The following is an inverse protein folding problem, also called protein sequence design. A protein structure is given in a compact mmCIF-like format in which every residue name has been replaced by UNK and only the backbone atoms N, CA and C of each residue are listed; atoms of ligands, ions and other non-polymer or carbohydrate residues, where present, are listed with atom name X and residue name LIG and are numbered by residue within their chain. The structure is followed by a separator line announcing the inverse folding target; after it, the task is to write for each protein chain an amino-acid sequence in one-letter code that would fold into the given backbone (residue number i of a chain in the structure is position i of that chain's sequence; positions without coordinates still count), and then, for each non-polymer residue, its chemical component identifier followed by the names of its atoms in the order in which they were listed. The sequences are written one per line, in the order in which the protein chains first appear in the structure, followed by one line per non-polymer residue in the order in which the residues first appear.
data_IF_073022850825
#
_entry.id   IF_073022850825
#
_cell.length_a   1.000
_cell.length_b   1.000
_cell.length_c   1.000
_cell.angle_alpha   90.00
_cell.angle_beta   90.00
_cell.angle_gamma   90.00
#
_symmetry.space_group_name_H-M   'P 1'
#
loop_
_entity.id
_entity.type
_entity.pdbx_description
1 polymer ?
#
# COMPACT_ATOMS: atom_id res chain seq x y z
N UNK A 1 -5.63 32.83 16.62
CA UNK A 1 -5.94 31.24 15.82
C UNK A 1 -5.54 30.75 16.16
N UNK A 2 -6.48 29.48 16.08
CA UNK A 2 -5.63 27.86 16.40
C UNK A 2 -6.19 26.96 15.28
N UNK A 3 -5.42 26.28 14.61
CA UNK A 3 -5.56 25.79 13.86
C UNK A 3 -5.27 24.03 14.54
N UNK A 4 -6.72 23.48 14.97
CA UNK A 4 -6.50 22.11 14.88
C UNK A 4 -6.69 21.33 13.86
N UNK A 5 -5.89 20.86 13.27
CA UNK A 5 -5.37 19.37 12.31
C UNK A 5 -5.71 18.18 13.17
N UNK A 6 -7.13 17.37 13.28
CA UNK A 6 -6.87 16.29 12.92
C UNK A 6 -7.55 15.23 11.75
N UNK A 7 -6.83 14.93 10.72
CA UNK A 7 -7.00 13.91 9.85
C UNK A 7 -6.27 12.96 10.09
N UNK A 8 -7.04 11.60 10.54
CA UNK A 8 -6.81 10.20 10.42
C UNK A 8 -6.20 9.06 11.71
N UNK A 9 -5.73 9.62 12.70
CA UNK A 9 -5.57 8.89 13.50
C UNK A 9 -6.45 8.28 14.04
N UNK A 10 -7.77 7.75 13.93
CA UNK A 10 -9.03 7.01 14.44
C UNK A 10 -9.72 6.02 13.49
N UNK A 11 -8.76 6.11 12.06
CA UNK A 11 -9.22 5.21 10.81
C UNK A 11 -8.81 4.33 11.54
N UNK A 12 -9.28 2.80 11.61
CA UNK A 12 -9.25 1.51 11.51
C UNK A 12 -8.80 1.16 10.14
N UNK A 13 -7.31 0.58 10.07
CA UNK A 13 -6.76 0.57 8.78
C UNK A 13 -7.06 -0.91 7.80
N UNK A 14 -7.76 -0.61 6.58
CA UNK A 14 -8.51 -1.25 5.50
C UNK A 14 -7.56 -2.35 5.04
N UNK A 15 -7.84 -3.82 5.31
CA UNK A 15 -7.74 -4.97 4.75
C UNK A 15 -7.25 -4.56 3.13
N UNK A 16 -6.70 -5.01 2.68
CA UNK A 16 -6.60 -5.24 0.60
C UNK A 16 -6.63 -6.41 0.78
N UNK A 17 -7.92 -6.85 0.16
CA UNK A 17 -8.22 -8.06 -0.30
C UNK A 17 -7.29 -8.48 -1.83
N UNK A 18 -6.02 -8.73 -1.22
CA UNK A 18 -4.92 -9.16 -2.50
C UNK A 18 -5.01 -10.68 -2.55
N UNK A 19 -4.33 -10.79 -3.86
CA UNK A 19 -3.98 -12.39 -3.98
C UNK A 19 -2.32 -12.53 -3.70
N UNK A 20 -1.88 -13.61 -2.84
CA UNK A 20 -0.94 -13.87 -2.70
C UNK A 20 0.19 -14.13 -3.64
N UNK A 21 1.18 -13.40 -3.49
CA UNK A 21 2.50 -13.52 -4.77
C UNK A 21 3.24 -14.66 -4.12
N UNK A 22 3.24 -15.65 -5.37
CA UNK A 22 4.58 -16.55 -4.75
C UNK A 22 5.85 -15.97 -4.90
N UNK A 23 6.28 -15.63 -3.44
CA UNK A 23 7.43 -14.78 -3.21
C UNK A 23 8.37 -15.66 -4.02
N UNK A 24 9.32 -14.94 -5.00
CA UNK A 24 10.80 -15.37 -5.53
C UNK A 24 11.84 -15.20 -3.84
N UNK A 25 12.17 -16.03 -3.17
CA UNK A 25 13.12 -15.88 -2.56
C UNK A 25 14.15 -14.68 -2.00
N UNK A 26 14.44 -13.78 -2.92
CA UNK A 26 15.42 -12.33 -2.78
C UNK A 26 14.62 -11.45 -3.19
N UNK A 27 13.13 -11.32 -2.95
CA UNK A 27 12.48 -9.57 -3.28
C UNK A 27 12.52 -9.24 -2.00
N UNK A 28 13.57 -7.99 -2.10
CA UNK A 28 14.01 -7.49 -0.76
C UNK A 28 12.73 -6.91 -0.03
N UNK A 29 12.84 -7.02 1.00
CA UNK A 29 11.74 -6.44 2.63
C UNK A 29 11.88 -4.95 2.34
N UNK A 30 10.46 -5.05 2.69
CA UNK A 30 9.74 -3.70 2.32
C UNK A 30 10.22 -2.65 3.57
N UNK A 31 10.71 -1.33 3.52
CA UNK A 31 11.32 -0.83 4.62
C UNK A 31 9.95 0.67 4.77
N UNK A 32 9.81 1.21 5.52
CA UNK A 32 8.96 2.30 5.35
C UNK A 32 9.60 3.47 4.86
N UNK A 33 8.50 4.28 3.72
CA UNK A 33 9.18 4.98 2.82
C UNK A 33 9.03 4.18 1.37
N UNK A 34 9.30 3.25 1.20
CA UNK A 34 9.02 2.39 -0.32
C UNK A 34 7.54 2.26 -0.61
N UNK A 35 7.48 1.94 -1.74
CA UNK A 35 6.26 2.10 -2.59
C UNK A 35 6.25 0.79 -3.14
N UNK A 36 5.29 -0.06 -2.96
CA UNK A 36 5.08 -1.07 -2.72
C UNK A 36 3.77 -1.51 -3.50
N UNK A 37 3.72 -2.36 -4.90
CA UNK A 37 2.80 -2.91 -5.53
C UNK A 37 1.77 -3.82 -5.22
N UNK A 38 0.55 -4.07 -4.80
CA UNK A 38 -0.19 -4.64 -4.58
C UNK A 38 -1.89 -4.88 -5.51
N UNK A 39 -1.75 -6.13 -5.78
CA UNK A 39 -2.77 -6.55 -7.13
C UNK A 39 -4.01 -7.14 -5.86
N UNK A 40 -5.41 -6.54 -6.97
CA UNK A 40 -6.41 -7.28 -6.28
C UNK A 40 -6.65 -8.82 -6.62
N UNK A 41 -7.33 -9.62 -6.09
CA UNK A 41 -7.73 -11.00 -6.29
C UNK A 41 -7.77 -11.18 -7.58
N UNK A 42 -8.71 -10.51 -8.16
CA UNK A 42 -8.66 -10.95 -10.22
C UNK A 42 -7.95 -10.62 -10.87
N UNK A 43 -6.94 -10.02 -9.71
CA UNK A 43 -5.26 -9.47 -10.91
C UNK A 43 -5.89 -7.97 -12.07
N UNK A 44 -7.12 -7.29 -11.68
CA UNK A 44 -7.45 -6.30 -12.99
C UNK A 44 -6.61 -4.81 -12.02
N UNK A 45 -6.67 -4.86 -10.98
CA UNK A 45 -6.34 -3.53 -9.99
C UNK A 45 -5.44 -4.09 -9.55
N UNK A 46 -4.41 -3.08 -9.82
CA UNK A 46 -3.22 -2.84 -8.92
C UNK A 46 -3.10 -0.94 -8.03
N UNK A 47 -2.76 -1.53 -6.89
CA UNK A 47 -2.65 -0.46 -6.02
C UNK A 47 -1.32 -0.38 -5.44
N UNK A 48 -0.84 0.77 -5.41
CA UNK A 48 0.26 1.32 -5.63
C UNK A 48 0.42 1.82 -4.18
N UNK A 49 1.11 1.85 -2.78
CA UNK A 49 0.70 1.74 -1.77
C UNK A 49 2.19 2.67 -1.02
N UNK A 50 2.11 3.45 -0.54
CA UNK A 50 3.33 4.22 0.23
C UNK A 50 3.33 3.47 1.70
N UNK A 51 4.34 3.09 2.10
CA UNK A 51 4.40 2.50 3.05
C UNK A 51 4.93 3.35 4.40
N UNK A 52 3.84 3.89 5.28
CA UNK A 52 4.23 4.28 6.73
C UNK A 52 4.66 4.35 7.92
N UNK A 53 4.62 3.08 7.94
CA UNK A 53 4.57 2.11 9.26
C UNK A 53 5.08 0.74 9.83
N UNK A 54 5.71 -0.07 10.12
CA UNK A 54 5.24 -1.49 10.29
C UNK A 54 4.42 -1.48 11.50
N UNK A 55 3.38 -2.66 11.36
CA UNK A 55 2.83 -3.06 11.96
C UNK A 55 2.86 -4.15 12.55
N UNK A 56 3.75 -5.28 12.06
CA UNK A 56 4.34 -6.97 12.01
C UNK A 56 6.02 -6.97 11.74
N UNK A 57 5.71 -8.11 11.84
CA UNK A 57 7.14 -9.03 11.12
C UNK A 57 6.67 -8.95 9.74
N UNK A 58 5.62 -8.51 9.06
CA UNK A 58 5.37 -9.56 8.27
C UNK A 58 4.13 -8.44 7.24
N UNK A 59 4.02 -7.21 8.14
CA UNK A 59 2.86 -6.20 7.92
C UNK A 59 3.36 -5.17 7.93
N UNK A 60 2.92 -4.39 7.49
CA UNK A 60 2.93 -2.58 7.34
C UNK A 60 1.99 -1.64 7.01
N UNK A 61 2.05 -0.78 8.05
CA UNK A 61 0.94 0.31 7.22
C UNK A 61 0.82 1.31 6.53
N UNK A 62 0.37 1.29 5.54
CA UNK A 62 0.59 2.53 4.27
C UNK A 62 -0.38 2.97 3.81
N UNK A 63 -0.48 4.18 2.80
CA UNK A 63 -1.27 4.80 2.05
C UNK A 63 -1.37 4.82 0.33
N UNK A 64 -2.89 4.67 0.24
CA UNK A 64 -3.18 4.41 -1.54
C UNK A 64 -2.33 5.40 -1.95
N UNK A 65 -1.02 5.45 -2.79
CA UNK A 65 -0.70 6.25 -3.95
C UNK A 65 -1.57 6.42 -5.23
N UNK A 66 -1.60 5.51 -5.79
CA UNK A 66 -2.49 5.04 -6.93
C UNK A 66 -3.28 3.89 -7.05
N UNK A 67 -4.27 3.92 -8.01
CA UNK A 67 -5.28 3.09 -8.49
C UNK A 67 -4.55 2.75 -9.89
N UNK A 68 -4.34 1.74 -10.12
CA UNK A 68 -4.44 1.31 -11.60
C UNK A 68 -5.50 -0.04 -12.39
N UNK A 69 -6.13 0.53 -13.36
CA UNK A 69 -6.59 -0.73 -14.30
C UNK A 69 -6.06 -1.01 -15.19
N UNK A 70 -4.86 -1.93 -15.69
CA UNK A 70 -4.47 -1.71 -17.18
C UNK A 70 -3.82 -0.72 -17.30
N UNK A 71 -4.39 0.06 -18.17
CA UNK A 71 -4.03 1.53 -18.41
C UNK A 71 -4.02 2.77 -17.71
N UNK A 72 -5.63 2.09 -17.41
CA UNK A 72 -6.31 3.17 -16.78
C UNK A 72 -6.26 3.47 -15.69
N UNK A 73 -6.09 5.23 -14.81
CA UNK A 73 -5.62 5.44 -13.25
C UNK A 73 -7.30 5.54 -13.20
N UNK A 74 -7.21 5.31 -12.05
CA UNK A 74 -9.17 5.38 -11.32
C UNK A 74 -8.55 5.99 -10.04
N UNK A 75 -9.24 6.69 -9.18
CA UNK A 75 -9.49 7.27 -7.83
C UNK A 75 -10.19 6.36 -6.92
N UNK A 76 -10.88 5.28 -7.51
CA UNK A 76 -12.16 4.77 -6.10
C UNK A 76 -11.65 2.96 -6.89
N UNK A 77 -11.32 2.27 -6.57
CA UNK A 77 -11.54 0.74 -6.71
C UNK A 77 -11.91 -0.06 -5.48
N UNK A 78 -12.88 -0.79 -5.70
CA UNK A 78 -13.06 -2.39 -4.25
C UNK A 78 -13.70 -1.21 -3.47
N UNK A 79 -14.17 0.14 -3.53
CA UNK A 79 -14.18 0.25 -2.40
C UNK A 79 -12.92 0.96 -1.53
N UNK A 80 -11.83 1.64 -1.85
CA UNK A 80 -10.47 1.69 -1.62
C UNK A 80 -10.43 2.87 -2.89
N UNK A 81 -10.18 4.28 -1.99
CA UNK A 81 -9.53 5.19 -2.47
C UNK A 81 -8.21 5.64 -2.41
N UNK A 82 -7.36 6.95 -2.94
CA UNK A 82 -6.32 7.48 -3.05
C UNK A 82 -6.55 8.10 -1.64
N UNK A 83 -5.08 8.00 -1.18
CA UNK A 83 -5.05 8.60 0.55
C UNK A 83 -5.66 7.75 1.67
N UNK A 84 -6.61 6.29 1.03
CA UNK A 84 -6.75 5.51 2.28
C UNK A 84 -5.47 4.86 3.19
N UNK A 85 -5.78 5.03 4.52
CA UNK A 85 -4.41 3.95 5.45
C UNK A 85 -5.30 2.41 5.07
N UNK A 86 -4.29 2.10 4.23
CA UNK A 86 -4.15 0.61 4.32
C UNK A 86 -3.22 -0.39 5.24
N UNK A 87 -3.40 -1.47 5.58
CA UNK A 87 -2.54 -2.72 5.93
C UNK A 87 -2.17 -3.79 4.85
N UNK A 88 -0.79 -3.74 4.63
CA UNK A 88 -0.27 -4.50 3.80
C UNK A 88 0.10 -6.05 4.17
N UNK A 89 0.31 -7.13 3.99
CA UNK A 89 1.48 -8.41 4.56
C UNK A 89 1.98 -8.59 3.07
N UNK A 90 2.71 -9.06 3.89
CA UNK A 90 4.26 -9.66 2.81
C UNK A 90 4.12 -10.34 1.49
N UNK A 91 3.38 -11.19 1.78
CA UNK A 91 2.61 -11.99 0.97
C UNK A 91 2.07 -11.68 -0.25
N UNK A 92 1.39 -9.94 -0.38
CA UNK A 92 0.18 -10.09 -0.90
C UNK A 92 1.50 -8.49 -1.79
N UNK A 93 2.67 -8.22 -1.53
CA UNK A 93 3.06 -7.34 -2.09
C UNK A 93 3.90 -8.18 -3.95
N UNK A 94 3.41 -7.54 -4.80
CA UNK A 94 3.80 -8.33 -6.08
C UNK A 94 5.18 -7.44 -6.25
N UNK A 95 5.53 -5.91 -5.67
CA UNK A 95 6.59 -5.65 -6.06
C UNK A 95 7.41 -4.17 -5.35
N UNK A 96 8.35 -3.95 -4.98
CA UNK A 96 9.15 -2.94 -4.00
C UNK A 96 9.80 -2.21 -4.82
N UNK A 97 9.38 -0.69 -4.92
CA UNK A 97 10.59 0.45 -5.24
C UNK A 97 10.77 1.11 -4.11
N UNK A 98 11.98 0.44 -4.10
CA UNK A 98 12.63 1.25 -2.26
C UNK A 98 12.88 3.12 -2.74
N UNK A 99 12.24 3.59 -1.24
CA UNK A 99 12.32 5.37 -1.06
C UNK A 99 13.57 5.64 -1.90
N UNK A 100 13.86 6.70 -2.47
CA UNK A 100 15.00 7.29 -3.06
C UNK A 100 15.50 7.75 -1.56
N UNK A 101 16.70 6.84 -1.29
CA UNK A 101 17.43 7.78 -0.05
C UNK A 101 18.08 8.72 -0.41
N UNK A 102 18.01 10.15 0.20
CA UNK A 102 18.77 11.55 -0.49
C UNK A 102 20.14 10.94 -0.20
N UNK A 103 20.53 10.92 -1.03
CA UNK A 103 22.82 10.85 -0.76
C UNK A 103 22.58 12.63 -0.25
#
# INVERSE_FOLDING_TARGET
MQARFARGIAQMPLTVAAREVPMAEEAAMPEVGDLVTVCSRDQETEFSIRLTGVAGPDLWYGKIYAISRGAEMLVVAEGLELDDCVSVRRAEIASVIPAERPH
#
